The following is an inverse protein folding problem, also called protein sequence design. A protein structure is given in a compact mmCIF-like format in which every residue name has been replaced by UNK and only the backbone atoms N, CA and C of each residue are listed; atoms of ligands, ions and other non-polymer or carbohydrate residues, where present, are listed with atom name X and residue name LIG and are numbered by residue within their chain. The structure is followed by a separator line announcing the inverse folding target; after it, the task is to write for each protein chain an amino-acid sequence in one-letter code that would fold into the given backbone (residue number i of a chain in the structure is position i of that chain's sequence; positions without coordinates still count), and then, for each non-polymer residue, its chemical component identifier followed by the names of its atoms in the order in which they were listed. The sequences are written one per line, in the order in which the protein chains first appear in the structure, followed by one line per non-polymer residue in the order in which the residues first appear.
data_IF_087604168733
#
_entry.id   IF_087604168733
#
_cell.length_a   1.000
_cell.length_b   1.000
_cell.length_c   1.000
_cell.angle_alpha   90.00
_cell.angle_beta   90.00
_cell.angle_gamma   90.00
#
_symmetry.space_group_name_H-M   'P 1'
#
loop_
_entity.id
_entity.type
_entity.pdbx_description
1 polymer ?
#
# COMPACT_ATOMS: atom_id res chain seq x y z
N UNK A 1 -4.85 63.47 30.94
CA UNK A 1 -5.89 62.43 31.33
C UNK A 1 -6.15 61.49 30.19
N UNK A 2 -5.94 60.97 29.45
CA UNK A 2 -6.81 60.14 28.53
C UNK A 2 -5.82 58.82 28.45
N UNK A 3 -6.00 57.78 28.85
CA UNK A 3 -5.54 56.44 29.02
C UNK A 3 -6.20 55.58 27.28
N UNK A 4 -5.52 56.06 26.35
CA UNK A 4 -5.94 55.19 24.51
C UNK A 4 -4.94 53.34 25.63
N UNK A 5 -5.94 53.01 25.42
CA UNK A 5 -5.64 51.55 25.64
C UNK A 5 -5.17 50.40 24.20
N UNK A 6 -4.29 49.93 24.47
CA UNK A 6 -3.74 49.30 23.22
C UNK A 6 -4.25 48.06 23.70
N UNK A 7 -5.21 47.25 22.33
CA UNK A 7 -5.42 45.98 22.20
C UNK A 7 -4.66 45.12 21.69
N UNK A 8 -3.63 44.42 22.57
CA UNK A 8 -2.77 43.25 21.67
C UNK A 8 -4.12 42.19 21.47
N UNK A 9 -4.04 41.51 20.30
CA UNK A 9 -5.00 40.52 20.21
C UNK A 9 -3.60 39.32 19.72
N UNK A 10 -3.80 38.89 21.08
CA UNK A 10 -3.36 37.43 21.19
C UNK A 10 -3.72 36.36 19.97
N UNK A 11 -3.07 35.58 18.94
CA UNK A 11 -3.87 34.63 18.71
C UNK A 11 -3.42 33.44 19.12
N UNK A 12 -4.30 32.99 19.62
CA UNK A 12 -3.87 31.77 19.55
C UNK A 12 -4.35 30.40 18.68
N UNK A 13 -2.79 30.46 18.31
CA UNK A 13 -2.53 29.07 17.47
C UNK A 13 -3.13 27.94 18.18
N UNK A 14 -4.81 27.62 18.53
CA UNK A 14 -5.02 26.38 18.74
C UNK A 14 -4.77 25.28 17.62
N UNK A 15 -4.18 24.65 18.25
CA UNK A 15 -3.06 23.25 17.81
C UNK A 15 -4.68 21.80 18.18
N UNK A 16 -5.45 22.24 17.07
CA UNK A 16 -6.78 21.31 17.39
C UNK A 16 -5.95 19.54 17.51
N UNK A 17 -5.88 19.02 18.30
CA UNK A 17 -6.08 17.70 18.85
C UNK A 17 -6.98 16.82 18.37
N UNK A 18 -6.32 16.81 16.90
CA UNK A 18 -7.80 15.49 16.47
C UNK A 18 -7.38 14.38 16.72
N UNK A 19 -7.04 13.68 18.19
CA UNK A 19 -7.19 12.51 18.03
C UNK A 19 -8.52 11.29 18.40
N UNK A 20 -9.37 12.05 17.80
CA UNK A 20 -10.90 11.20 17.81
C UNK A 20 -11.44 10.46 16.73
N UNK A 21 -10.66 10.41 15.52
CA UNK A 21 -11.20 10.07 13.86
C UNK A 21 -10.14 8.74 13.80
N UNK A 22 -8.94 8.24 14.65
CA UNK A 22 -8.60 7.36 14.65
C UNK A 22 -9.29 5.72 13.91
N UNK A 23 -10.47 5.59 13.83
CA UNK A 23 -11.02 4.26 13.49
C UNK A 23 -11.80 4.02 12.12
N UNK A 24 -11.33 4.91 11.34
CA UNK A 24 -12.38 5.22 9.73
C UNK A 24 -11.90 5.91 8.93
N UNK A 25 -10.83 7.25 9.14
CA UNK A 25 -10.13 7.96 8.43
C UNK A 25 -8.35 7.87 8.78
N UNK A 26 -7.59 6.74 8.35
CA UNK A 26 -7.49 7.28 6.61
C UNK A 26 -6.71 5.90 6.50
N UNK A 27 -7.24 5.46 5.34
CA UNK A 27 -6.72 4.34 4.35
C UNK A 27 -5.82 4.78 3.37
N UNK A 28 -5.73 6.47 3.23
CA UNK A 28 -4.83 6.82 1.90
C UNK A 28 -3.79 6.44 1.83
N UNK A 29 -3.19 5.89 0.77
CA UNK A 29 -1.87 5.00 0.56
C UNK A 29 -1.01 6.57 0.70
N UNK A 30 -0.63 7.10 1.70
CA UNK A 30 0.18 8.14 1.94
C UNK A 30 1.72 8.17 1.65
N UNK A 31 2.44 9.06 1.48
CA UNK A 31 4.03 9.38 2.05
C UNK A 31 4.90 9.06 0.70
N UNK A 32 6.39 9.74 0.82
CA UNK A 32 6.86 9.96 -0.39
C UNK A 32 7.99 8.89 0.54
N UNK A 33 8.60 8.21 -0.73
CA UNK A 33 9.66 7.13 -0.58
C UNK A 33 9.88 6.11 -1.57
N UNK A 34 11.03 5.56 -0.99
CA UNK A 34 11.45 4.73 -1.93
C UNK A 34 11.05 3.30 -1.37
N UNK A 35 11.15 1.88 -2.13
CA UNK A 35 11.41 0.61 -1.28
C UNK A 35 12.70 0.79 -0.38
N UNK A 36 12.33 -0.10 0.57
CA UNK A 36 13.42 -0.62 1.38
C UNK A 36 14.37 -1.76 0.51
N UNK A 37 15.55 -1.55 1.00
CA UNK A 37 16.74 -2.69 0.25
C UNK A 37 16.57 -4.05 0.45
N UNK A 38 16.57 -5.12 -0.79
CA UNK A 38 16.57 -6.07 -0.88
C UNK A 38 15.49 -6.78 -1.17
N UNK A 39 15.52 -8.04 -1.36
CA UNK A 39 14.01 -8.70 -1.48
C UNK A 39 13.42 -8.52 -0.25
N UNK A 40 11.88 -7.82 -0.86
CA UNK A 40 10.72 -7.40 -0.09
C UNK A 40 9.84 -8.31 -0.23
N UNK A 41 8.91 -8.78 0.85
CA UNK A 41 7.97 -9.79 1.07
C UNK A 41 7.05 -9.21 1.77
N UNK A 42 5.62 -8.95 1.48
CA UNK A 42 4.68 -8.54 1.79
C UNK A 42 3.15 -9.47 1.65
N UNK A 43 2.34 -9.68 2.66
CA UNK A 43 1.23 -10.50 2.85
C UNK A 43 0.41 -10.35 3.42
N UNK A 44 -1.05 -10.66 3.24
CA UNK A 44 -2.39 -10.84 3.91
C UNK A 44 -3.50 -10.95 3.36
N UNK A 45 -4.57 -10.99 3.73
CA UNK A 45 -5.31 -11.90 4.07
C UNK A 45 -6.89 -11.11 3.55
N UNK A 46 -7.47 -11.49 3.02
CA UNK A 46 -9.50 -11.30 2.88
C UNK A 46 -10.55 -12.72 2.59
N UNK A 47 -11.29 -12.87 3.69
CA UNK A 47 -12.00 -13.90 3.85
C UNK A 47 -10.92 -15.39 4.04
N UNK A 48 -10.97 -16.20 2.71
CA UNK A 48 -10.82 -17.43 2.62
C UNK A 48 -9.00 -17.34 1.28
N UNK A 49 -9.12 -15.95 0.48
CA UNK A 49 -8.46 -15.74 -0.05
C UNK A 49 -7.15 -15.65 0.35
N UNK A 50 -5.68 -15.84 0.71
CA UNK A 50 -4.14 -15.12 0.43
C UNK A 50 -3.98 -14.72 -0.12
N UNK A 51 -3.09 -13.37 0.17
CA UNK A 51 -2.55 -12.54 -1.09
C UNK A 51 -0.92 -12.43 -0.80
N UNK A 52 0.06 -12.25 -1.79
CA UNK A 52 1.34 -12.33 -1.19
C UNK A 52 1.89 -11.05 -2.73
N UNK A 53 3.31 -10.39 -1.80
CA UNK A 53 3.82 -9.59 -3.11
C UNK A 53 5.34 -10.16 -2.66
N UNK A 54 6.14 -10.47 -3.24
CA UNK A 54 7.37 -10.70 -3.35
C UNK A 54 8.43 -9.95 -4.29
N UNK A 55 9.28 -8.53 -3.70
CA UNK A 55 9.92 -7.89 -4.92
C UNK A 55 11.19 -8.74 -4.69
N UNK A 56 11.70 -8.53 -5.92
CA UNK A 56 12.64 -9.25 -6.18
C UNK A 56 13.89 -8.56 -6.22
N UNK A 57 13.90 -7.68 -6.89
CA UNK A 57 14.58 -6.07 -7.51
C UNK A 57 14.24 -5.39 -7.61
N UNK A 58 14.91 -4.19 -7.41
CA UNK A 58 14.33 -2.99 -7.71
C UNK A 58 15.04 -1.49 -7.78
N UNK A 59 15.12 -0.69 -8.65
CA UNK A 59 15.53 0.63 -8.45
C UNK A 59 15.00 1.75 -7.94
N UNK A 60 13.65 1.28 -7.27
CA UNK A 60 12.93 2.42 -6.59
C UNK A 60 11.88 3.07 -7.39
N UNK A 61 11.76 3.01 -9.12
CA UNK A 61 10.92 3.32 -10.00
C UNK A 61 10.07 2.32 -10.57
N UNK A 62 11.27 0.95 -10.92
CA UNK A 62 11.05 -0.41 -11.27
C UNK A 62 11.38 -1.42 -10.89
N UNK A 63 10.90 -2.49 -11.17
CA UNK A 63 12.08 -3.81 -10.47
C UNK A 63 11.11 -5.06 -11.16
N UNK A 64 11.39 -5.88 -10.46
CA UNK A 64 10.79 -7.37 -10.80
C UNK A 64 10.02 -7.85 -9.51
N UNK A 65 8.62 -8.26 -9.77
CA UNK A 65 8.36 -8.87 -8.97
C UNK A 65 7.22 -10.38 -9.00
N UNK A 66 7.16 -10.89 -8.02
CA UNK A 66 6.11 -12.05 -7.83
C UNK A 66 4.61 -11.61 -6.84
N UNK A 67 4.15 -12.13 -7.54
CA UNK A 67 2.68 -11.45 -6.91
C UNK A 67 2.07 -13.27 -6.86
N UNK A 68 0.86 -13.17 -5.79
CA UNK A 68 0.19 -14.84 -5.84
C UNK A 68 -1.16 -14.40 -5.05
N UNK A 69 -1.83 -14.75 -5.44
CA UNK A 69 -3.12 -14.88 -4.69
C UNK A 69 -3.80 -16.49 -4.71
N UNK A 70 -3.65 -17.17 -3.86
CA UNK A 70 -4.36 -18.63 -3.18
C UNK A 70 -5.46 -18.33 -2.55
N UNK A 71 -6.38 -19.59 -2.55
CA UNK A 71 -8.04 -19.69 -2.47
C UNK A 71 -8.61 -19.87 -3.00
N UNK A 72 -10.08 -20.10 -2.72
CA UNK A 72 -10.91 -20.32 -3.98
C UNK A 72 -10.59 -19.95 -5.58
N UNK A 73 -10.22 -18.54 -5.68
CA UNK A 73 -9.38 -18.20 -6.90
C UNK A 73 -8.07 -18.06 -6.83
N UNK A 74 -7.45 -18.60 -7.85
CA UNK A 74 -6.03 -18.38 -7.68
C UNK A 74 -5.73 -17.72 -9.07
N UNK A 75 -4.47 -16.99 -8.52
CA UNK A 75 -3.89 -16.31 -9.94
C UNK A 75 -2.10 -16.21 -9.47
N UNK A 76 -1.19 -16.21 -10.67
CA UNK A 76 0.26 -15.77 -9.66
C UNK A 76 0.47 -14.84 -10.77
N UNK A 77 1.82 -14.80 -10.96
CA UNK A 77 2.66 -14.25 -12.06
C UNK A 77 4.00 -14.03 -11.27
N UNK A 78 5.00 -14.52 -11.95
CA UNK A 78 6.55 -15.08 -11.39
C UNK A 78 7.73 -13.67 -12.52
N UNK A 79 8.41 -13.60 -11.71
CA UNK A 79 9.46 -12.29 -12.77
C UNK A 79 8.76 -11.16 -13.43
N UNK A 80 7.58 -10.80 -13.28
CA UNK A 80 7.09 -9.76 -14.01
C UNK A 80 7.53 -8.39 -13.55
N UNK A 81 8.09 -7.63 -14.53
CA UNK A 81 8.03 -6.20 -14.84
C UNK A 81 7.33 -5.26 -14.00
N UNK A 82 7.82 -4.04 -13.34
CA UNK A 82 6.62 -3.50 -12.35
C UNK A 82 7.09 -2.10 -12.42
N UNK A 83 6.73 -0.96 -12.71
CA UNK A 83 6.75 0.60 -12.03
C UNK A 83 6.07 1.07 -11.14
N UNK A 84 6.91 2.11 -10.30
CA UNK A 84 6.11 2.85 -9.64
C UNK A 84 5.76 4.23 -9.81
N UNK A 85 4.92 5.13 -10.11
CA UNK A 85 4.65 6.71 -10.32
C UNK A 85 3.88 6.73 -9.54
N UNK A 86 4.41 7.26 -8.47
CA UNK A 86 3.30 8.00 -7.09
C UNK A 86 2.36 7.51 -6.63
N UNK A 87 3.36 5.78 -5.56
CA UNK A 87 3.27 5.15 -5.19
C UNK A 87 2.26 4.03 -6.15
N UNK A 88 1.71 4.21 -7.04
CA UNK A 88 0.92 3.27 -7.95
C UNK A 88 1.74 2.21 -8.48
N UNK A 89 1.68 1.15 -8.42
CA UNK A 89 2.42 -0.14 -9.20
C UNK A 89 1.75 -0.76 -10.02
N UNK A 90 2.47 -0.43 -11.03
CA UNK A 90 1.90 -0.96 -12.79
C UNK A 90 2.68 -2.05 -12.78
N UNK A 91 2.44 -3.36 -13.00
CA UNK A 91 2.77 -4.76 -13.71
C UNK A 91 2.42 -4.57 -14.98
N UNK A 92 3.65 -5.16 -15.57
CA UNK A 92 3.49 -5.51 -16.97
C UNK A 92 3.21 -6.72 -17.12
N UNK A 93 2.99 -7.08 -18.98
CA UNK A 93 2.43 -8.06 -19.65
C UNK A 93 0.55 -7.71 -18.55
N UNK A 94 0.25 -7.26 -19.80
CA UNK A 94 -1.47 -7.03 -20.09
C UNK A 94 -2.52 -7.45 -18.90
N UNK A 95 -2.30 -8.61 -18.35
CA UNK A 95 -3.42 -8.79 -17.03
C UNK A 95 -2.62 -9.16 -15.87
N UNK A 96 -1.71 -8.89 -15.55
CA UNK A 96 -0.17 -9.67 -15.48
C UNK A 96 0.14 -10.15 -14.45
N UNK A 97 -0.79 -10.81 -13.22
CA UNK A 97 -0.86 -11.75 -12.70
C UNK A 97 -2.03 -12.81 -12.32
N UNK A 98 -3.22 -12.63 -13.37
CA UNK A 98 -4.13 -13.39 -13.45
C UNK A 98 -5.30 -12.82 -12.62
N UNK A 99 -5.60 -11.84 -12.26
CA UNK A 99 -6.62 -11.41 -11.12
C UNK A 99 -7.67 -10.96 -12.84
N UNK A 100 -7.56 -11.52 -13.84
CA UNK A 100 -8.71 -11.55 -14.86
C UNK A 100 -10.39 -10.97 -14.97
N UNK A 101 -10.53 -11.91 -13.21
CA UNK A 101 -11.93 -11.88 -13.37
C UNK A 101 -12.40 -10.72 -12.47
N UNK A 102 -11.21 -10.01 -11.96
CA UNK A 102 -11.31 -8.72 -11.21
C UNK A 102 -10.28 -7.62 -11.89
N UNK A 103 -11.05 -6.47 -11.70
CA UNK A 103 -10.43 -5.49 -11.85
C UNK A 103 -9.74 -5.22 -10.63
N UNK A 104 -8.64 -4.46 -10.63
CA UNK A 104 -7.74 -4.07 -9.21
C UNK A 104 -6.28 -3.21 -9.55
N UNK A 105 -6.15 -2.34 -8.37
CA UNK A 105 -5.03 -1.78 -8.73
C UNK A 105 -4.51 -2.20 -7.20
N UNK A 106 -2.72 -1.85 -7.68
CA UNK A 106 -1.98 -1.83 -6.30
C UNK A 106 -1.09 -0.60 -6.06
N UNK A 107 -1.12 -0.52 -4.92
CA UNK A 107 -0.11 0.95 -4.44
C UNK A 107 0.87 0.68 -3.06
N UNK A 108 1.88 1.21 -3.23
CA UNK A 108 2.80 0.77 -2.10
C UNK A 108 2.78 2.26 -1.47
N UNK A 109 2.62 1.72 -0.37
CA UNK A 109 2.85 3.45 0.76
C UNK A 109 4.14 3.49 1.91
N UNK A 110 4.91 4.02 1.47
CA UNK A 110 6.19 4.26 1.76
C UNK A 110 6.50 4.70 3.52
N UNK A 111 5.68 5.74 4.04
CA UNK A 111 5.45 5.84 5.29
C UNK A 111 4.89 4.67 6.16
N UNK A 112 4.52 3.80 5.80
CA UNK A 112 3.76 2.46 6.96
C UNK A 112 4.64 1.12 6.36
N UNK A 113 5.25 1.31 5.22
CA UNK A 113 5.66 -0.37 4.68
C UNK A 113 5.03 -1.28 4.48
N UNK A 114 3.74 -1.00 3.69
CA UNK A 114 2.83 -1.74 3.51
C UNK A 114 2.26 -1.76 1.76
N UNK A 115 1.77 -2.87 1.28
CA UNK A 115 1.02 -2.33 -0.19
C UNK A 115 -0.46 -2.76 -0.10
N UNK A 116 -1.02 -2.07 -0.60
CA UNK A 116 -3.00 -2.17 -0.72
C UNK A 116 -3.06 -2.54 -2.17
N UNK A 117 -3.45 -3.44 -2.32
CA UNK A 117 -4.31 -3.89 -3.21
C UNK A 117 -6.09 -3.54 -3.23
N UNK A 118 -6.42 -3.14 -4.81
CA UNK A 118 -7.64 -2.63 -4.80
C UNK A 118 -8.35 -3.15 -5.23
N UNK A 119 -9.24 -4.05 -4.55
CA UNK A 119 -10.19 -4.49 -5.56
C UNK A 119 -11.62 -3.88 -5.80
N UNK A 120 -11.90 -3.77 -7.37
CA UNK A 120 -12.51 -2.63 -7.90
C UNK A 120 -14.21 -3.30 -8.61
N UNK A 121 -14.31 -4.86 -9.22
CA UNK A 121 -15.42 -5.24 -9.36
C UNK A 121 -14.88 -6.99 -8.92
N UNK A 122 -15.51 -7.94 -8.14
CA UNK A 122 -17.15 -6.96 -8.44
C UNK A 122 -17.47 -6.33 -7.02
N UNK A 123 -16.73 -6.56 -6.14
CA UNK A 123 -16.67 -5.91 -4.81
C UNK A 123 -15.40 -4.69 -4.39
N UNK A 124 -15.93 -3.27 -4.28
CA UNK A 124 -15.00 -2.31 -3.69
C UNK A 124 -14.57 -2.65 -2.62
N UNK A 125 -13.22 -3.17 -2.58
CA UNK A 125 -12.65 -3.75 -1.19
C UNK A 125 -10.99 -3.62 -1.61
N UNK A 126 -10.48 -3.32 -0.22
CA UNK A 126 -8.77 -2.84 -0.07
C UNK A 126 -8.22 -4.45 1.06
N UNK A 127 -7.53 -4.83 0.29
CA UNK A 127 -6.39 -5.73 1.06
C UNK A 127 -5.46 -5.35 1.29
N UNK A 128 -4.69 -4.67 2.49
CA UNK A 128 -3.61 -4.93 2.96
C UNK A 128 -2.53 -5.96 3.26
N UNK A 129 -1.42 -5.35 2.78
CA UNK A 129 -0.52 -6.32 2.71
C UNK A 129 0.73 -6.10 3.65
N UNK A 130 1.37 -6.46 4.69
CA UNK A 130 2.10 -6.27 5.59
C UNK A 130 3.50 -7.10 5.47
N UNK A 131 4.48 -5.92 5.83
CA UNK A 131 5.61 -6.42 4.62
C UNK A 131 6.52 -7.23 6.25
N UNK A 132 6.87 -8.37 5.39
CA UNK A 132 6.81 -9.88 6.51
C UNK A 132 8.96 -10.45 6.01
N UNK A 133 9.18 -11.15 7.05
CA UNK A 133 10.71 -11.65 6.47
C UNK A 133 10.53 -12.92 5.20
N UNK A 134 10.84 -12.44 3.87
CA UNK A 134 10.79 -13.51 3.04
C UNK A 134 11.65 -14.73 3.10
N UNK A 135 10.82 -15.66 2.58
CA UNK A 135 10.70 -16.89 2.89
C UNK A 135 12.08 -17.71 1.95
N UNK A 136 12.85 -18.53 2.14
CA UNK A 136 14.11 -19.12 1.93
C UNK A 136 13.87 -20.32 0.58
N UNK A 137 12.26 -20.74 1.00
CA UNK A 137 11.47 -21.76 0.20
C UNK A 137 10.02 -20.81 -1.02
N UNK A 138 9.97 -21.40 -2.29
CA UNK A 138 8.59 -20.60 -2.93
C UNK A 138 7.72 -20.54 -2.33
N UNK A 139 7.45 -21.06 -1.36
CA UNK A 139 5.94 -21.50 -0.63
C UNK A 139 5.49 -20.07 0.89
N UNK A 140 4.91 -18.79 0.05
CA UNK A 140 4.50 -18.18 0.50
C UNK A 140 3.15 -18.35 1.61
N UNK A 141 2.89 -18.30 2.74
CA UNK A 141 2.07 -18.39 3.88
C UNK A 141 2.07 -17.12 4.90
N UNK A 142 1.09 -16.41 4.97
CA UNK A 142 0.69 -15.82 5.03
C UNK A 142 0.04 -15.61 6.66
#
# INVERSE_FOLDING_TARGET
MRVLLTLLLVIDASASDDRHLRGFQDRACTGEGQFPSGPLCYGGQLLVQTFSIKILRHDGQSGVVDMEMKGPNSAACRGAEFVNEDNQITIANDHGCGLSASEYTVKYCPDQDHFIINLVKPWSVDVVLNSQSCPSNKEFVP
#
